data_IF_771114598096
#
_entry.id   IF_771114598096
#
_cell.length_a   1.000
_cell.length_b   1.000
_cell.length_c   1.000
_cell.angle_alpha   90.00
_cell.angle_beta   90.00
_cell.angle_gamma   90.00
#
_symmetry.space_group_name_H-M   'P 1'
#
loop_
_entity.id
_entity.type
_entity.pdbx_description
1 polymer ?
#
# COMPACT_ATOMS: atom_id res chain seq x y z
N UNK A 1 3.20 5.07 -9.95
CA UNK A 1 2.22 5.74 -9.19
C UNK A 1 2.33 5.77 -7.69
N UNK A 2 2.92 6.49 -6.97
CA UNK A 2 3.08 6.04 -5.45
C UNK A 2 1.63 6.65 -4.88
N UNK A 3 1.62 5.72 -4.12
CA UNK A 3 -0.75 6.27 -3.44
C UNK A 3 -0.99 7.06 -2.29
N UNK A 4 0.77 7.73 -1.64
CA UNK A 4 0.66 8.21 -0.32
C UNK A 4 0.93 9.91 -1.75
N UNK A 5 2.49 9.58 -2.16
CA UNK A 5 2.41 10.93 -2.42
C UNK A 5 2.32 11.66 -3.64
N UNK A 6 1.97 10.56 -4.49
CA UNK A 6 0.87 10.78 -5.55
C UNK A 6 1.98 11.18 -7.10
N UNK A 7 3.51 11.02 -6.75
CA UNK A 7 4.32 11.43 -7.91
C UNK A 7 4.40 9.87 -8.75
N UNK A 8 4.74 9.95 -9.80
CA UNK A 8 5.16 8.73 -11.29
C UNK A 8 6.48 8.53 -10.58
N UNK A 9 6.36 7.24 -10.41
CA UNK A 9 7.66 6.26 -10.63
C UNK A 9 7.85 5.23 -11.80
N UNK A 10 9.17 4.88 -12.19
CA UNK A 10 9.32 3.58 -12.74
C UNK A 10 8.92 2.34 -12.43
N UNK A 11 8.12 1.55 -12.91
CA UNK A 11 7.77 0.14 -12.18
C UNK A 11 8.59 -0.43 -11.23
N UNK A 12 10.24 -0.74 -11.78
CA UNK A 12 11.29 -0.85 -10.44
C UNK A 12 11.27 -0.40 -9.71
N UNK A 13 10.69 0.75 -9.14
CA UNK A 13 10.81 1.60 -8.04
C UNK A 13 9.64 1.42 -6.99
N UNK A 14 8.87 0.72 -7.94
CA UNK A 14 7.75 0.42 -6.91
C UNK A 14 7.34 -0.32 -6.52
N UNK A 15 6.85 -1.01 -4.78
CA UNK A 15 6.76 -2.06 -4.29
C UNK A 15 5.26 -2.31 -4.00
N UNK A 16 4.47 -3.25 -4.41
CA UNK A 16 3.12 -3.42 -4.48
C UNK A 16 2.64 -3.62 -3.34
N UNK A 17 2.19 -3.71 -3.04
CA UNK A 17 1.47 -4.05 -0.99
C UNK A 17 0.16 -4.33 -1.07
N UNK A 18 -0.17 -5.52 -1.11
CA UNK A 18 -1.95 -6.03 -0.78
C UNK A 18 -2.32 -5.80 0.76
N UNK A 19 -3.73 -5.85 0.72
CA UNK A 19 -4.27 -5.86 2.11
C UNK A 19 -4.86 -6.63 2.09
N UNK A 20 -4.74 -7.42 3.19
CA UNK A 20 -5.00 -8.81 3.61
C UNK A 20 -6.46 -8.44 4.76
N UNK A 21 -7.87 -9.35 4.39
CA UNK A 21 -9.40 -8.76 4.93
C UNK A 21 -9.48 -10.12 6.12
N UNK A 22 -7.87 -10.51 6.87
CA UNK A 22 -8.06 -11.47 8.05
C UNK A 22 -8.45 -10.78 9.45
N UNK A 23 -9.32 -9.84 9.75
CA UNK A 23 -9.27 -9.11 10.75
C UNK A 23 -8.01 -8.54 11.18
N UNK A 24 -6.85 -8.07 10.44
CA UNK A 24 -5.87 -7.92 10.90
C UNK A 24 -5.14 -6.57 9.59
N UNK A 25 -5.82 -5.11 9.97
CA UNK A 25 -5.80 -4.35 8.90
C UNK A 25 -3.95 -4.09 8.45
N UNK A 26 -3.59 -4.85 8.25
CA UNK A 26 -1.96 -5.17 7.77
C UNK A 26 -1.63 -5.07 6.14
N UNK A 27 -0.75 -4.11 6.09
CA UNK A 27 -0.36 -4.11 4.19
C UNK A 27 0.68 -5.02 3.99
N UNK A 28 0.89 -6.61 3.54
CA UNK A 28 1.66 -6.73 2.97
C UNK A 28 2.38 -6.44 2.28
N UNK A 29 3.77 -6.43 1.73
CA UNK A 29 4.43 -6.66 0.72
C UNK A 29 4.33 -7.86 -0.32
N UNK A 30 3.87 -7.45 -1.99
CA UNK A 30 3.74 -8.76 -2.37
C UNK A 30 4.69 -8.37 -3.50
N UNK A 31 5.52 -9.15 -3.46
CA UNK A 31 6.60 -9.07 -4.45
C UNK A 31 6.55 -9.82 -6.05
N UNK A 32 5.58 -11.16 -5.86
CA UNK A 32 5.21 -11.57 -6.64
C UNK A 32 3.96 -11.05 -7.78
N UNK A 33 3.16 -9.91 -7.22
CA UNK A 33 2.29 -9.17 -7.91
C UNK A 33 0.59 -10.32 -8.18
N UNK A 34 0.85 -11.30 -7.33
CA UNK A 34 0.02 -11.94 -7.86
C UNK A 34 -1.03 -12.53 -6.80
N UNK A 35 -1.03 -11.75 -5.52
CA UNK A 35 -2.01 -12.02 -4.13
C UNK A 35 -3.29 -11.39 -4.62
N UNK A 36 -4.47 -11.75 -4.26
CA UNK A 36 -5.90 -11.73 -4.50
C UNK A 36 -5.59 -10.32 -3.54
N UNK A 37 -6.79 -9.45 -4.31
CA UNK A 37 -7.33 -8.02 -3.78
C UNK A 37 -6.62 -7.04 -4.19
N UNK A 38 -6.76 -5.65 -3.97
CA UNK A 38 -6.60 -4.50 -3.82
C UNK A 38 -5.17 -4.29 -3.62
N UNK A 39 -4.46 -4.14 -4.57
CA UNK A 39 -2.96 -3.67 -4.51
C UNK A 39 -2.53 -1.67 -4.69
N UNK A 40 -1.53 -1.30 -3.72
CA UNK A 40 -1.30 -0.58 -3.80
C UNK A 40 0.26 -0.39 -3.75
N UNK A 41 0.65 0.51 -4.68
CA UNK A 41 2.22 1.18 -5.02
C UNK A 41 3.09 1.87 -4.09
N UNK A 42 3.95 1.60 -3.63
CA UNK A 42 4.28 2.37 -3.02
C UNK A 42 6.37 2.67 -3.40
N UNK A 43 6.29 4.30 -3.22
CA UNK A 43 7.63 4.40 -3.78
C UNK A 43 8.59 4.30 -2.72
N UNK A 44 9.88 3.99 -2.91
CA UNK A 44 10.99 3.61 -1.92
C UNK A 44 11.36 4.65 -0.81
N UNK A 45 10.54 5.92 -1.18
CA UNK A 45 11.05 7.13 -0.41
C UNK A 45 10.44 6.87 1.50
N UNK A 46 11.04 6.87 2.97
CA UNK A 46 10.68 6.36 3.83
C UNK A 46 9.53 7.15 4.20
N UNK A 47 9.11 8.52 3.65
CA UNK A 47 8.01 9.46 4.03
C UNK A 47 6.90 8.63 3.54
N UNK A 48 7.16 8.04 2.45
CA UNK A 48 5.97 7.09 2.29
C UNK A 48 6.27 6.03 2.77
N UNK A 49 7.15 5.34 3.12
CA UNK A 49 6.70 4.21 3.68
C UNK A 49 6.26 4.40 5.71
N UNK A 50 6.51 5.30 6.19
CA UNK A 50 5.87 5.85 7.51
C UNK A 50 4.33 5.85 7.41
N UNK A 51 3.73 6.78 5.95
CA UNK A 51 2.39 6.60 6.27
C UNK A 51 1.71 5.91 5.47
N UNK A 52 2.41 4.94 4.93
CA UNK A 52 1.94 3.68 4.16
C UNK A 52 1.34 2.78 5.29
N UNK A 53 1.79 2.95 6.54
CA UNK A 53 1.62 2.02 7.79
C UNK A 53 0.25 2.43 8.38
N UNK A 54 0.27 3.60 8.59
CA UNK A 54 -1.13 4.56 8.60
C UNK A 54 -2.35 3.96 7.93
N UNK A 55 -1.76 4.11 6.37
CA UNK A 55 -2.56 3.87 5.43
C UNK A 55 -3.60 3.10 5.47
N UNK A 56 -3.11 1.70 5.82
CA UNK A 56 -4.10 0.32 6.03
C UNK A 56 -5.35 0.53 6.77
N UNK A 57 -4.68 1.48 8.31
CA UNK A 57 -5.84 1.63 9.44
C UNK A 57 -6.80 2.51 9.33
N UNK A 58 -6.66 3.75 8.61
CA UNK A 58 -7.07 4.76 8.22
C UNK A 58 -8.29 4.71 7.50
N UNK A 59 -8.80 3.29 6.69
CA UNK A 59 -10.10 3.26 5.87
C UNK A 59 -11.29 2.28 6.98
N UNK A 60 -11.07 2.06 7.83
CA UNK A 60 -12.32 2.05 8.87
C UNK A 60 -13.15 3.20 9.11
N UNK A 61 -13.08 4.13 8.78
CA UNK A 61 -13.60 5.20 9.25
C UNK A 61 -14.30 5.94 8.21
N UNK A 62 -14.47 5.21 7.17
CA UNK A 62 -15.96 5.62 6.33
C UNK A 62 -16.56 4.78 5.73
N UNK A 63 -17.25 3.68 6.41
CA UNK A 63 -18.87 3.52 5.91
C UNK A 63 -19.73 4.25 6.85
N UNK A 64 -20.05 5.19 5.82
CA UNK A 64 -21.50 5.71 5.79
C UNK A 64 -22.49 4.31 4.85
#
# INVERSE_FOLDING_TARGET
>A
MCVICRQRFSKSELTRYVRIMNGSDKLVPDLTGRAPGRGFYLCANEACKVKMAAFGAARKKRRG
#
